data_IF_314039949079
#
_entry.id   IF_314039949079
#
_cell.length_a   1.000
_cell.length_b   1.000
_cell.length_c   1.000
_cell.angle_alpha   90.00
_cell.angle_beta   90.00
_cell.angle_gamma   90.00
#
_symmetry.space_group_name_H-M   'P 1'
#
loop_
_entity.id
_entity.type
_entity.pdbx_description
1 polymer ?
#
# COMPACT_ATOMS: atom_id res chain seq x y z
N UNK A 1 -2.35 -5.20 -25.54
CA UNK A 1 -3.27 -5.82 -24.19
C UNK A 1 -2.99 -4.69 -22.98
N UNK A 2 -4.06 -4.32 -22.31
CA UNK A 2 -4.08 -3.15 -21.39
C UNK A 2 -2.91 -3.84 -20.15
N UNK A 3 -2.25 -3.47 -19.37
CA UNK A 3 -1.60 -3.95 -18.33
C UNK A 3 -2.71 -3.74 -17.01
N UNK A 4 -3.10 -4.62 -16.17
CA UNK A 4 -4.26 -4.24 -15.23
C UNK A 4 -3.80 -3.30 -14.22
N UNK A 5 -4.59 -3.10 -13.26
CA UNK A 5 -3.66 -2.49 -12.20
C UNK A 5 -2.96 -3.01 -11.43
N UNK A 6 -3.16 -4.28 -11.24
CA UNK A 6 -2.05 -4.80 -10.52
C UNK A 6 -1.23 -5.31 -10.81
N UNK A 7 -1.22 -5.73 -12.03
CA UNK A 7 0.49 -5.52 -12.97
C UNK A 7 1.30 -4.03 -13.15
N UNK A 8 0.76 -2.98 -13.18
CA UNK A 8 1.40 -1.67 -13.27
C UNK A 8 2.24 -1.47 -11.81
N UNK A 9 1.31 -2.03 -10.90
CA UNK A 9 1.71 -1.50 -9.34
C UNK A 9 3.15 -2.50 -9.20
N UNK A 10 2.73 -3.58 -9.22
CA UNK A 10 4.16 -4.38 -9.16
C UNK A 10 5.03 -3.90 -9.65
N UNK A 11 5.03 -3.71 -10.89
CA UNK A 11 6.25 -3.15 -11.93
C UNK A 11 6.80 -2.05 -11.39
N UNK A 12 5.63 -0.96 -10.87
CA UNK A 12 6.31 0.23 -9.89
C UNK A 12 6.63 -0.12 -8.45
N UNK A 13 6.62 -1.18 -8.16
CA UNK A 13 6.91 -1.63 -6.51
C UNK A 13 7.89 -2.75 -6.70
N UNK A 14 8.49 -2.83 -7.51
CA UNK A 14 9.23 -4.30 -7.42
C UNK A 14 10.50 -4.06 -6.40
N UNK A 15 11.22 -2.84 -6.61
CA UNK A 15 12.39 -2.40 -5.27
C UNK A 15 11.80 -2.74 -4.20
N UNK A 16 10.49 -2.50 -3.83
CA UNK A 16 9.94 -1.76 -2.65
C UNK A 16 10.14 -3.00 -1.28
N UNK A 17 10.37 -4.44 -1.45
CA UNK A 17 10.28 -5.06 -0.43
C UNK A 17 11.92 -4.85 0.51
N UNK A 18 12.85 -4.61 -0.55
CA UNK A 18 14.40 -4.28 -0.19
C UNK A 18 14.24 -2.87 0.29
N UNK A 19 13.54 -2.30 -0.28
CA UNK A 19 13.52 -0.20 0.27
C UNK A 19 12.73 -0.51 1.84
N UNK A 20 11.90 -1.38 2.04
CA UNK A 20 10.70 -1.32 2.61
C UNK A 20 11.42 -2.34 4.40
N UNK A 21 12.87 -3.13 3.32
CA UNK A 21 13.11 -3.76 5.13
C UNK A 21 12.67 -5.16 4.98
N UNK A 22 11.58 -5.60 4.34
CA UNK A 22 10.97 -6.58 3.96
C UNK A 22 11.61 -8.09 3.93
N UNK A 23 12.88 -8.66 4.94
CA UNK A 23 13.76 -9.28 4.82
C UNK A 23 13.82 -10.76 4.95
N UNK A 24 12.04 -10.88 6.19
CA UNK A 24 11.93 -11.91 6.34
C UNK A 24 11.17 -12.67 5.50
N UNK A 25 11.07 -14.19 5.10
CA UNK A 25 10.29 -14.55 4.04
C UNK A 25 8.96 -14.21 4.57
N UNK A 26 8.18 -14.17 5.72
CA UNK A 26 6.57 -14.59 5.80
C UNK A 26 6.08 -12.67 5.77
N UNK A 27 7.53 -11.95 5.74
CA UNK A 27 7.07 -10.31 5.77
C UNK A 27 7.14 -10.45 3.86
N UNK A 28 7.60 -11.26 3.19
CA UNK A 28 7.98 -10.94 1.70
C UNK A 28 6.62 -11.79 0.74
N UNK A 29 6.05 -12.90 1.67
CA UNK A 29 5.16 -13.39 1.15
C UNK A 29 3.88 -12.68 1.52
N UNK A 30 3.46 -11.97 2.59
CA UNK A 30 2.54 -11.02 3.21
C UNK A 30 2.60 -10.42 1.90
N UNK A 31 3.40 -9.38 1.34
CA UNK A 31 3.78 -8.28 0.56
C UNK A 31 3.62 -9.03 -1.03
N UNK A 32 3.57 -9.85 -0.85
CA UNK A 32 3.51 -10.67 -2.49
C UNK A 32 1.71 -10.81 -2.56
N UNK A 33 0.96 -11.40 -1.18
CA UNK A 33 -0.81 -11.01 -1.41
C UNK A 33 -1.07 -10.31 -1.51
N UNK A 34 -0.57 -9.29 -0.81
CA UNK A 34 -1.25 -7.59 -0.62
C UNK A 34 -0.46 -6.97 -2.15
N UNK A 35 0.05 -7.13 -2.49
CA UNK A 35 0.48 -6.66 -3.85
C UNK A 35 -0.66 -7.52 -5.11
N UNK A 36 -1.15 -8.65 -4.68
CA UNK A 36 -1.61 -9.15 -5.76
C UNK A 36 -3.29 -9.09 -5.76
N UNK A 37 -3.58 -9.11 -4.72
CA UNK A 37 -5.19 -8.31 -4.02
C UNK A 37 -5.70 -7.46 -4.71
N UNK A 38 -6.62 -7.50 -5.80
CA UNK A 38 -7.55 -6.72 -6.32
C UNK A 38 -8.42 -5.89 -5.37
N UNK A 39 -8.65 -4.38 -5.59
CA UNK A 39 -9.04 -3.61 -4.87
C UNK A 39 -8.98 -3.42 -3.52
N UNK A 40 -9.79 -3.32 -2.43
CA UNK A 40 -9.34 -3.94 -1.08
C UNK A 40 -8.52 -4.29 -0.57
N UNK A 41 -7.16 -4.09 0.45
CA UNK A 41 -6.92 -5.28 0.62
C UNK A 41 -7.19 -5.95 1.59
N UNK A 42 -6.87 -7.59 2.35
CA UNK A 42 -7.66 -8.10 2.94
C UNK A 42 -7.13 -7.97 4.15
N UNK A 43 -8.12 -8.22 4.93
CA UNK A 43 -7.91 -7.79 6.81
C UNK A 43 -6.97 -8.61 7.03
N UNK A 44 -5.99 -8.84 8.47
CA UNK A 44 -4.90 -9.26 8.92
C UNK A 44 -5.27 -10.78 8.89
N UNK A 45 -6.72 -10.85 9.33
CA UNK A 45 -6.74 -11.97 9.94
C UNK A 45 -7.30 -12.91 8.29
N UNK A 46 -7.18 -12.65 7.48
CA UNK A 46 -7.36 -13.08 6.19
C UNK A 46 -6.33 -13.26 5.81
N UNK A 47 -5.43 -12.68 5.71
CA UNK A 47 -4.19 -12.41 5.03
C UNK A 47 -2.92 -13.35 6.14
N UNK A 48 -3.89 -13.55 7.41
CA UNK A 48 -2.44 -14.99 7.95
C UNK A 48 -3.33 -15.91 7.65
N UNK A 49 -4.97 -15.92 7.44
CA UNK A 49 -5.14 -17.26 7.21
C UNK A 49 -4.26 -17.88 6.07
N UNK A 50 -4.76 -17.23 5.42
CA UNK A 50 -3.81 -17.38 3.97
C UNK A 50 -2.31 -17.76 3.70
N UNK A 51 -2.02 -17.32 4.85
CA UNK A 51 -0.26 -17.51 4.95
C UNK A 51 0.42 -18.88 6.17
N UNK A 52 -0.98 -19.18 6.36
CA UNK A 52 -1.24 -21.03 7.20
C UNK A 52 -0.22 -19.77 8.80
N UNK A 53 -0.35 -18.95 8.80
CA UNK A 53 0.10 -18.32 10.14
C UNK A 53 -0.77 -17.29 11.41
N UNK A 54 -0.95 -17.39 12.54
CA UNK A 54 -1.82 -16.45 13.79
C UNK A 54 -1.58 -14.89 13.28
N UNK A 55 -3.00 -14.39 13.74
CA UNK A 55 -3.24 -13.14 13.05
C UNK A 55 -2.17 -12.05 14.01
N UNK A 56 -1.63 -12.54 15.22
CA UNK A 56 -0.75 -11.86 15.92
C UNK A 56 0.53 -12.17 15.54
N UNK A 57 1.20 -13.40 14.97
CA UNK A 57 2.32 -14.07 14.36
C UNK A 57 2.48 -12.67 13.45
N UNK A 58 1.64 -13.09 12.32
CA UNK A 58 2.13 -12.23 10.88
C UNK A 58 2.02 -10.41 11.36
N UNK A 59 1.66 -10.03 12.64
CA UNK A 59 1.54 -8.71 12.89
C UNK A 59 2.51 -8.43 13.73
N UNK A 60 3.22 -9.31 14.48
CA UNK A 60 4.72 -9.31 15.10
C UNK A 60 5.37 -8.87 13.89
N UNK A 61 5.86 -10.21 12.87
CA UNK A 61 6.80 -10.15 12.12
C UNK A 61 6.82 -9.27 11.17
N UNK A 62 6.12 -8.38 10.43
CA UNK A 62 5.98 -6.88 9.43
C UNK A 62 6.17 -5.85 10.74
N UNK A 63 6.19 -5.69 11.52
CA UNK A 63 7.17 -4.47 11.78
C UNK A 63 8.22 -4.88 12.61
N UNK A 64 8.87 -6.15 11.83
CA UNK A 64 10.56 -6.43 12.57
C UNK A 64 11.70 -5.75 11.48
N UNK A 65 12.61 -5.45 12.47
CA UNK A 65 13.46 -5.28 11.53
C UNK A 65 13.66 -4.04 11.22
N UNK A 66 12.50 -2.76 11.69
CA UNK A 66 12.48 -1.36 11.11
C UNK A 66 11.68 -1.26 9.51
N UNK A 67 10.82 -2.50 9.54
CA UNK A 67 10.16 -2.49 8.49
C UNK A 67 9.05 -1.71 8.79
N UNK A 68 8.05 -1.49 8.36
CA UNK A 68 6.65 -0.58 8.47
C UNK A 68 5.51 -2.23 8.77
N UNK A 69 4.60 -1.24 9.76
CA UNK A 69 3.45 -2.70 9.68
C UNK A 69 2.61 -3.01 8.83
N UNK A 70 1.71 -3.86 9.07
CA UNK A 70 0.80 -4.56 8.12
C UNK A 70 -0.34 -3.29 6.98
N UNK A 71 -0.61 -2.56 8.41
CA UNK A 71 -1.65 -1.66 8.29
C UNK A 71 -1.13 -0.34 7.07
N UNK A 72 -0.02 -0.07 7.58
CA UNK A 72 1.21 1.08 6.71
C UNK A 72 1.17 0.27 5.31
N UNK A 73 2.04 -0.94 5.24
CA UNK A 73 1.95 -1.26 4.16
C UNK A 73 0.82 -1.61 2.91
N UNK A 74 -0.10 -2.11 3.72
CA UNK A 74 -1.70 -1.95 3.09
C UNK A 74 -2.25 -0.80 2.57
N UNK A 75 -2.13 0.47 3.51
CA UNK A 75 -2.35 1.45 2.72
C UNK A 75 -1.48 2.09 1.85
N UNK A 76 -0.06 1.91 2.17
CA UNK A 76 0.68 2.30 0.80
C UNK A 76 0.15 1.15 -0.85
N UNK A 77 -0.29 0.71 -0.70
CA UNK A 77 -0.23 -0.60 -1.66
C UNK A 77 -1.65 0.23 -2.33
N UNK A 78 -2.99 0.41 -1.26
CA UNK A 78 -4.19 0.97 -1.92
C UNK A 78 -3.33 2.69 -2.13
N UNK A 79 -3.01 3.14 -1.96
CA UNK A 79 -2.14 4.57 -1.98
C UNK A 79 -1.98 4.30 -3.56
N UNK A 80 -0.94 3.58 -4.17
CA UNK A 80 -0.64 3.46 -5.37
C UNK A 80 -1.72 3.22 -6.37
N UNK A 81 -2.95 2.01 -6.09
CA UNK A 81 -3.48 1.57 -6.75
C UNK A 81 -4.43 3.30 -6.93
N UNK A 82 -5.00 3.39 -6.00
CA UNK A 82 -6.10 4.57 -6.13
C UNK A 82 -5.24 5.90 -7.26
N UNK A 83 -3.67 6.11 -7.74
CA UNK A 83 -3.19 7.24 -7.98
C UNK A 83 -3.01 6.19 -9.40
N UNK A 84 -2.70 5.07 -9.61
CA UNK A 84 -2.90 4.77 -10.47
C UNK A 84 -4.34 4.96 -11.43
N UNK A 85 -5.50 4.20 -10.98
CA UNK A 85 -7.11 4.28 -11.40
C UNK A 85 -7.23 5.72 -11.95
N UNK A 86 -6.79 6.83 -10.82
CA UNK A 86 -6.73 8.36 -11.15
C UNK A 86 -6.04 8.78 -12.40
N UNK A 87 -5.13 8.31 -12.91
CA UNK A 87 -3.91 8.63 -13.68
C UNK A 87 -4.29 7.76 -15.19
N UNK A 88 -4.30 6.42 -15.49
CA UNK A 88 -4.51 5.60 -16.20
C UNK A 88 -5.70 5.08 -16.79
N UNK A 89 -6.43 5.03 -15.78
CA UNK A 89 -7.93 4.19 -16.27
C UNK A 89 -9.19 5.09 -16.57
N UNK A 90 -8.84 6.40 -16.03
CA UNK A 90 -9.58 7.77 -16.40
C UNK A 90 -10.76 8.02 -15.51
N UNK A 91 -10.72 7.03 -14.24
CA UNK A 91 -11.72 7.13 -12.71
C UNK A 91 -11.89 8.37 -12.31
N UNK A 92 -12.95 8.61 -12.01
CA UNK A 92 -12.60 10.23 -10.81
C UNK A 92 -12.67 9.78 -9.53
N UNK A 93 -12.20 10.54 -8.45
CA UNK A 93 -12.53 10.27 -7.18
C UNK A 93 -13.48 9.31 -6.73
N UNK A 94 -14.58 9.73 -6.94
CA UNK A 94 -15.96 8.93 -6.24
C UNK A 94 -16.12 7.21 -7.07
N UNK A 95 -15.18 7.02 -8.22
CA UNK A 95 -15.37 6.03 -8.93
C UNK A 95 -13.73 5.33 -8.02
N UNK A 96 -13.17 5.65 -8.07
CA UNK A 96 -11.90 4.87 -7.11
C UNK A 96 -12.13 5.01 -6.12
N UNK A 97 -12.73 6.12 -4.97
CA UNK A 97 -13.04 5.42 -3.78
C UNK A 97 -13.91 3.92 -3.56
N UNK A 98 -14.85 3.84 -4.80
CA UNK A 98 -16.01 2.75 -4.47
C UNK A 98 -15.15 1.63 -4.67
N UNK A 99 -14.65 1.72 -5.38
CA UNK A 99 -13.59 0.52 -6.48
C UNK A 99 -12.58 -0.03 -5.63
N UNK A 100 -12.09 0.73 -3.99
CA UNK A 100 -11.29 -0.20 -3.30
C UNK A 100 -11.44 0.24 -2.41
N UNK A 101 -13.07 0.71 -2.11
CA UNK A 101 -13.91 0.00 -0.87
C UNK A 101 -13.61 1.28 0.32
N UNK A 102 -13.21 2.85 -0.17
CA UNK A 102 -13.10 3.38 0.98
C UNK A 102 -14.45 4.03 1.09
N UNK A 103 -15.35 4.15 2.27
CA UNK A 103 -16.16 4.35 2.84
C UNK A 103 -16.70 6.30 1.69
N UNK A 104 -15.28 6.80 1.83
CA UNK A 104 -15.76 8.31 1.49
C UNK A 104 -14.64 8.47 0.20
N UNK A 105 -14.64 9.66 -0.64
CA UNK A 105 -13.76 10.55 -1.37
C UNK A 105 -13.07 10.68 0.15
N UNK A 106 -13.73 11.45 0.82
CA UNK A 106 -12.62 12.09 1.93
C UNK A 106 -11.94 11.34 2.86
N UNK A 107 -12.24 9.84 2.97
CA UNK A 107 -11.80 8.66 3.40
C UNK A 107 -10.33 8.66 2.82
N UNK A 108 -10.40 8.32 1.61
CA UNK A 108 -9.30 8.22 0.37
C UNK A 108 -8.29 9.74 0.68
N UNK A 109 -8.74 9.86 0.30
CA UNK A 109 -7.52 11.66 0.46
C UNK A 109 -7.00 11.61 2.23
N UNK A 110 -8.03 11.50 3.23
CA UNK A 110 -6.85 11.13 4.33
C UNK A 110 -6.06 10.57 4.66
N UNK A 111 -6.54 9.22 3.82
CA UNK A 111 -5.42 7.92 3.84
C UNK A 111 -4.13 8.30 3.31
N UNK A 112 -4.17 8.94 1.67
CA UNK A 112 -3.16 9.82 0.61
C UNK A 112 -2.38 10.54 1.75
N UNK A 113 -2.92 11.64 2.45
CA UNK A 113 -2.11 12.76 3.53
C UNK A 113 -1.46 11.18 4.44
N UNK A 114 -1.88 10.77 5.03
CA UNK A 114 -1.37 10.58 5.96
C UNK A 114 -0.18 8.95 5.95
N UNK A 115 -0.02 8.58 4.65
CA UNK A 115 0.60 7.62 4.09
C UNK A 115 1.82 8.82 3.70
N UNK A 116 1.45 9.48 2.81
CA UNK A 116 2.40 10.28 1.98
C UNK A 116 2.59 11.86 2.53
N UNK A 117 1.53 12.23 3.73
CA UNK A 117 2.15 13.88 3.94
C UNK A 117 1.51 14.98 2.39
N UNK A 118 1.31 14.54 1.40
CA UNK A 118 0.83 15.37 0.38
C UNK A 118 -0.34 15.23 0.03
N UNK A 119 -1.23 16.13 -0.51
CA UNK A 119 -2.88 16.13 -0.88
C UNK A 119 -2.60 15.23 -2.33
N UNK A 120 -3.70 14.82 -2.20
CA UNK A 120 -4.60 13.86 -3.49
C UNK A 120 -3.50 14.02 -4.95
N UNK A 121 -4.09 15.20 -5.26
CA UNK A 121 -3.76 16.34 -6.27
C UNK A 121 -1.70 16.43 -6.65
N UNK A 122 -1.53 16.64 -5.41
CA UNK A 122 0.13 16.59 -5.29
C UNK A 122 0.25 15.29 -5.79
N UNK A 123 0.48 14.56 -4.78
CA UNK A 123 0.54 13.21 -4.95
C UNK A 123 0.45 12.55 -6.70
N UNK A 124 -0.31 13.04 -7.21
CA UNK A 124 -0.64 12.54 -8.66
C UNK A 124 0.51 13.09 -9.76
N UNK A 125 0.53 14.18 -9.10
CA UNK A 125 1.62 14.81 -10.00
C UNK A 125 2.91 14.95 -9.73
N UNK A 126 3.07 14.47 -8.67
CA UNK A 126 4.87 13.87 -8.15
C UNK A 126 5.23 12.73 -8.72
N UNK A 127 4.14 11.42 -8.98
CA UNK A 127 4.37 10.36 -9.31
C UNK A 127 5.14 9.60 -8.13
N UNK A 128 5.12 8.13 -8.84
CA UNK A 128 4.95 7.13 -7.80
C UNK A 128 6.06 7.15 -7.09
N UNK A 129 7.22 7.40 -7.63
CA UNK A 129 8.61 6.75 -6.88
C UNK A 129 8.72 7.86 -5.62
N UNK A 130 7.86 9.34 -5.73
CA UNK A 130 7.95 10.37 -4.95
C UNK A 130 7.30 9.80 -3.69
N UNK A 131 5.75 9.35 -3.89
CA UNK A 131 5.05 8.70 -3.21
C UNK A 131 6.03 7.52 -1.98
N UNK A 132 6.58 7.26 -3.03
CA UNK A 132 7.29 5.81 -1.96
C UNK A 132 9.06 6.44 -1.00
N UNK A 133 9.16 7.66 -1.45
CA UNK A 133 9.76 8.04 -1.09
C UNK A 133 9.63 9.23 0.41
N UNK A 134 8.37 9.70 0.25
CA UNK A 134 7.68 10.39 1.23
C UNK A 134 6.80 9.36 2.04
N UNK A 135 6.75 8.15 1.53
CA UNK A 135 6.22 7.36 2.47
C UNK A 135 7.45 7.01 3.72
N UNK A 136 8.91 6.68 3.09
CA UNK A 136 10.01 6.29 4.13
C UNK A 136 9.99 7.31 4.78
N UNK A 137 9.93 8.64 4.14
CA UNK A 137 10.45 9.90 5.01
C UNK A 137 9.76 10.46 6.27
N UNK A 138 8.50 9.84 6.65
CA UNK A 138 7.46 9.69 7.38
C UNK A 138 7.28 8.63 8.52
N UNK A 139 7.75 7.30 7.63
CA UNK A 139 7.85 6.33 8.27
C UNK A 139 8.97 6.19 9.49
N UNK A 140 9.97 7.33 9.35
CA UNK A 140 11.26 7.24 10.18
C UNK A 140 10.74 7.54 11.32
N UNK A 141 9.59 8.40 11.60
CA UNK A 141 9.42 8.67 12.60
C UNK A 141 8.82 7.93 13.70
N UNK A 142 7.77 7.16 13.09
CA UNK A 142 7.17 5.39 13.49
C UNK A 142 8.38 4.80 14.11
N UNK A 143 9.29 4.50 13.18
CA UNK A 143 10.25 3.65 13.85
C UNK A 143 11.24 4.27 14.76
N UNK A 144 11.52 5.93 14.95
CA UNK A 144 12.11 5.79 16.26
C UNK A 144 11.44 6.16 17.77
N UNK A 145 9.99 5.24 17.46
CA UNK A 145 9.44 4.66 19.09
C UNK A 145 9.75 3.56 19.29
#
# INVERSE_FOLDING_TARGET
>A
MRETVTARRANALEDAPRVLRLTEPLQRRGWEHLLMAPGRPPRTAALARSLGVSREHLSRQFGAGGAPNLKRVADLLAVYAALDLLGNSGYDINQVARLLEFATPSHLRLVVRRITGLRLEEARRLGEEEVLSRFLKRGRSWQAN
#
